data_IF_239061048472
#
_entry.id   IF_239061048472
#
_cell.length_a   1.000
_cell.length_b   1.000
_cell.length_c   1.000
_cell.angle_alpha   90.00
_cell.angle_beta   90.00
_cell.angle_gamma   90.00
#
_symmetry.space_group_name_H-M   'P 1'
#
loop_
_entity.id
_entity.type
_entity.pdbx_description
1 polymer ?
#
# COMPACT_ATOMS: atom_id res chain seq x y z
N UNK A 1 12.54 -8.82 -12.65
CA UNK A 1 11.82 -7.46 -12.44
C UNK A 1 11.70 -7.10 -13.97
N UNK A 2 10.99 -6.47 -14.28
CA UNK A 2 10.87 -5.77 -15.85
C UNK A 2 10.97 -4.78 -15.98
N UNK A 3 11.33 -4.07 -17.31
CA UNK A 3 10.90 -2.36 -17.15
C UNK A 3 9.61 -1.61 -16.74
N UNK A 4 10.02 -0.56 -16.66
CA UNK A 4 9.27 0.58 -15.87
C UNK A 4 7.64 0.72 -17.02
N UNK A 5 6.51 0.71 -16.51
CA UNK A 5 5.37 0.65 -17.18
C UNK A 5 5.44 1.67 -18.06
N UNK A 6 4.71 1.74 -19.00
CA UNK A 6 4.88 3.30 -19.94
C UNK A 6 3.79 4.35 -19.03
N UNK A 7 3.28 4.10 -18.11
CA UNK A 7 2.38 4.77 -17.22
C UNK A 7 3.28 5.52 -16.53
N UNK A 8 4.72 4.68 -16.27
CA UNK A 8 5.85 5.39 -15.14
C UNK A 8 6.68 6.53 -16.13
N UNK A 9 5.48 7.30 -17.13
CA UNK A 9 6.41 8.20 -17.76
C UNK A 9 6.59 9.51 -17.04
N UNK A 10 6.81 9.96 -16.14
CA UNK A 10 7.97 10.44 -15.69
C UNK A 10 9.40 10.18 -16.87
N UNK A 11 9.89 10.63 -17.32
CA UNK A 11 10.72 10.57 -18.24
C UNK A 11 11.78 10.62 -17.59
N UNK A 12 11.86 9.51 -16.19
CA UNK A 12 13.22 9.32 -16.44
C UNK A 12 13.23 7.67 -16.78
N UNK A 13 14.00 8.40 -18.07
CA UNK A 13 14.48 7.12 -18.39
C UNK A 13 15.77 6.76 -18.16
N UNK A 14 15.15 5.50 -17.54
CA UNK A 14 16.14 4.21 -17.17
C UNK A 14 16.16 3.74 -17.99
N UNK A 15 16.81 4.18 -19.26
CA UNK A 15 17.51 3.93 -20.45
C UNK A 15 16.97 2.01 -21.03
N UNK A 16 15.47 1.87 -20.69
CA UNK A 16 14.95 0.83 -21.15
C UNK A 16 15.66 -0.35 -20.00
N UNK A 17 16.80 0.41 -18.98
CA UNK A 17 17.53 -1.46 -17.55
C UNK A 17 16.26 -1.91 -17.46
N UNK A 18 16.60 -2.61 -16.48
CA UNK A 18 16.22 -3.47 -15.21
C UNK A 18 16.11 -2.22 -13.98
N UNK A 19 15.29 -2.17 -13.45
CA UNK A 19 14.51 -1.98 -12.16
C UNK A 19 14.63 -2.44 -10.85
N UNK A 20 15.07 -2.16 -9.55
CA UNK A 20 14.49 -2.54 -8.32
C UNK A 20 13.71 -1.91 -7.43
N UNK A 21 12.40 -2.35 -7.13
CA UNK A 21 11.62 -1.86 -7.04
C UNK A 21 11.30 -2.05 -5.29
N UNK A 22 11.85 -0.93 -4.50
CA UNK A 22 10.92 -1.18 -2.91
C UNK A 22 9.67 -1.09 -2.40
N UNK A 23 9.04 -1.96 -1.72
CA UNK A 23 7.82 -1.81 -1.16
C UNK A 23 8.05 -1.42 1.00
N UNK A 24 7.38 -0.42 1.16
CA UNK A 24 7.48 -0.20 2.56
C UNK A 24 6.30 0.02 3.21
N UNK A 25 5.83 -0.62 4.35
CA UNK A 25 4.66 -0.38 5.07
C UNK A 25 4.91 0.05 6.43
N UNK A 26 4.65 1.06 6.44
CA UNK A 26 4.10 1.91 7.70
C UNK A 26 2.58 1.83 8.66
N UNK A 27 2.51 1.70 9.58
CA UNK A 27 1.64 1.05 10.18
C UNK A 27 1.67 2.42 11.97
N UNK A 28 0.42 3.39 11.36
CA UNK A 28 0.18 4.62 12.15
C UNK A 28 -1.27 4.00 13.32
N UNK A 29 -1.09 3.84 14.17
CA UNK A 29 -2.16 3.52 15.41
C UNK A 29 -2.97 4.91 15.54
N UNK A 30 -3.99 4.94 15.78
CA UNK A 30 -5.07 3.44 15.58
C UNK A 30 -5.58 3.08 14.44
N UNK A 31 -5.60 4.17 13.28
CA UNK A 31 -6.07 3.42 12.06
C UNK A 31 -5.87 3.89 10.87
N UNK A 32 -4.34 4.33 11.17
CA UNK A 32 -3.76 4.31 9.32
C UNK A 32 -2.59 3.76 9.47
N UNK A 33 -2.71 3.31 7.96
CA UNK A 33 -1.57 2.83 7.05
C UNK A 33 -0.93 3.35 6.22
N UNK A 34 -0.19 3.61 5.55
CA UNK A 34 0.94 3.71 4.32
C UNK A 34 1.99 2.91 3.86
N UNK A 35 1.59 2.54 2.77
CA UNK A 35 2.51 1.79 1.49
C UNK A 35 3.07 3.03 0.92
N UNK A 36 4.47 2.73 1.12
CA UNK A 36 6.09 3.44 0.05
C UNK A 36 6.36 2.54 -0.88
N UNK A 37 5.76 3.04 -2.02
CA UNK A 37 6.85 2.38 -2.99
C UNK A 37 7.91 3.10 -3.78
N UNK A 38 9.09 2.39 -4.06
CA UNK A 38 10.18 3.50 -4.63
C UNK A 38 10.69 2.37 -6.13
N UNK A 39 10.99 2.63 -6.99
CA UNK A 39 11.52 1.94 -7.96
C UNK A 39 12.64 2.91 -8.65
N UNK A 40 13.74 2.84 -8.51
CA UNK A 40 15.30 3.20 -8.91
C UNK A 40 15.97 2.06 -9.89
N UNK A 41 16.35 2.49 -10.55
CA UNK A 41 17.55 1.57 -11.84
C UNK A 41 18.19 0.87 -10.95
N UNK A 42 18.46 -0.91 -11.42
CA UNK A 42 19.43 -1.77 -10.55
C UNK A 42 20.02 -1.88 -10.26
N UNK A 43 20.63 -2.04 -9.05
CA UNK A 43 21.75 -1.69 -8.43
C UNK A 43 22.26 -0.35 -7.86
N UNK A 44 21.05 0.56 -7.90
CA UNK A 44 21.56 2.01 -7.12
C UNK A 44 21.47 1.91 -5.63
N UNK A 45 22.06 2.22 -5.21
CA UNK A 45 22.19 2.26 -3.44
C UNK A 45 20.75 2.84 -2.66
N UNK A 46 20.51 2.42 -1.52
CA UNK A 46 19.00 3.36 -1.38
C UNK A 46 19.56 3.84 -0.12
N UNK A 47 20.27 5.14 -0.60
CA UNK A 47 20.50 6.44 0.11
C UNK A 47 18.95 7.13 0.00
N UNK A 48 19.35 7.76 0.85
CA UNK A 48 17.52 8.88 1.11
C UNK A 48 17.89 9.61 -0.46
N UNK A 49 18.63 10.54 -0.72
CA UNK A 49 19.15 11.08 -1.77
C UNK A 49 18.90 10.29 -3.23
N UNK A 50 18.91 9.03 -3.81
CA UNK A 50 19.14 8.30 -4.55
C UNK A 50 17.19 8.00 -4.68
N UNK A 51 17.00 7.77 -3.43
CA UNK A 51 15.10 7.55 -3.05
C UNK A 51 14.18 8.75 -3.78
N UNK A 52 14.94 10.04 -3.54
CA UNK A 52 14.69 11.30 -3.69
C UNK A 52 14.39 11.13 -5.47
N UNK A 53 15.68 10.71 -5.82
CA UNK A 53 15.71 11.09 -7.31
C UNK A 53 15.12 9.63 -8.27
N UNK A 54 14.43 8.80 -7.53
CA UNK A 54 13.68 7.45 -8.15
C UNK A 54 12.21 7.97 -8.47
N UNK A 55 11.48 7.18 -8.29
CA UNK A 55 9.99 7.33 -9.20
C UNK A 55 9.60 6.63 -7.53
N UNK A 56 8.65 7.76 -6.79
CA UNK A 56 7.77 7.25 -5.59
C UNK A 56 6.72 7.54 -5.34
N UNK A 57 6.21 6.44 -4.72
CA UNK A 57 4.35 6.64 -4.43
C UNK A 57 4.01 6.03 -3.22
N UNK A 58 2.88 7.01 -2.38
CA UNK A 58 2.29 6.97 -1.30
C UNK A 58 1.37 6.61 -1.39
N UNK A 59 0.61 5.45 -0.46
CA UNK A 59 -0.90 5.07 -0.68
C UNK A 59 -0.60 5.18 0.56
N UNK A 60 -1.66 6.08 1.04
CA UNK A 60 -2.32 6.01 2.46
C UNK A 60 -3.64 5.55 2.69
N UNK A 61 -3.96 4.47 3.39
CA UNK A 61 -5.54 4.54 3.61
C UNK A 61 -5.63 4.24 4.98
N UNK A 62 -6.80 5.13 5.64
CA UNK A 62 -7.19 5.21 6.38
C UNK A 62 -8.44 4.81 6.86
N UNK A 63 -9.07 3.91 8.27
CA UNK A 63 -9.95 3.26 8.43
C UNK A 63 -10.17 4.01 10.05
N UNK A 64 -11.82 4.55 9.87
CA UNK A 64 -12.60 5.01 10.60
C UNK A 64 -13.38 4.11 10.98
N UNK A 65 -13.65 3.18 12.71
CA UNK A 65 -14.77 2.44 12.99
C UNK A 65 -15.81 3.43 12.41
N UNK A 66 -17.15 2.91 12.39
CA UNK A 66 -18.80 3.08 12.27
C UNK A 66 -19.23 2.37 13.17
N UNK A 67 -18.82 0.98 13.36
CA UNK A 67 -19.95 -0.33 14.50
C UNK A 67 -18.84 -1.42 14.48
N UNK A 68 -18.74 -2.34 15.54
CA UNK A 68 -18.47 -3.70 15.05
C UNK A 68 -17.79 -3.97 13.93
N UNK A 69 -19.18 -4.12 12.93
CA UNK A 69 -18.83 -4.81 11.89
C UNK A 69 -18.71 -3.83 10.49
N UNK A 70 -18.68 -2.65 10.62
CA UNK A 70 -18.61 -2.15 9.91
C UNK A 70 -17.47 -0.45 9.89
N UNK A 71 -16.84 -0.11 8.68
CA UNK A 71 -15.34 0.32 9.00
C UNK A 71 -15.15 1.55 7.57
N UNK A 72 -15.71 2.99 7.95
CA UNK A 72 -15.37 4.05 6.57
C UNK A 72 -13.40 3.56 6.18
N UNK A 73 -13.81 3.40 4.97
CA UNK A 73 -12.28 3.23 4.52
C UNK A 73 -11.94 4.06 3.20
N UNK A 74 -10.92 5.25 3.49
CA UNK A 74 -10.86 6.11 3.19
C UNK A 74 -9.19 6.15 2.09
N UNK A 75 -9.01 6.13 1.23
CA UNK A 75 -7.56 6.19 0.47
C UNK A 75 -7.05 7.54 -0.28
N UNK A 76 -5.71 7.86 0.02
CA UNK A 76 -4.83 8.85 -0.86
C UNK A 76 -3.40 8.55 -1.56
N UNK A 77 -3.66 8.74 -2.92
CA UNK A 77 -2.49 8.16 -3.70
C UNK A 77 -1.66 9.09 -4.11
N UNK A 78 -0.37 9.11 -3.77
CA UNK A 78 0.60 10.57 -3.79
C UNK A 78 1.72 9.83 -5.11
N UNK A 79 2.01 10.44 -5.79
CA UNK A 79 2.96 10.22 -6.75
C UNK A 79 4.31 11.63 -6.94
N UNK A 80 5.05 11.70 -7.14
CA UNK A 80 6.00 12.27 -7.71
C UNK A 80 6.28 12.36 -9.40
N UNK A 81 5.66 11.26 -10.07
CA UNK A 81 5.84 11.17 -11.87
C UNK A 81 4.05 11.28 -12.14
N UNK A 82 4.49 11.54 -13.23
CA UNK A 82 3.39 11.96 -13.95
C UNK A 82 2.39 12.97 -13.61
N UNK A 83 3.05 14.06 -12.85
CA UNK A 83 2.46 14.88 -12.41
C UNK A 83 1.65 16.06 -13.25
N UNK A 84 0.24 16.16 -13.12
CA UNK A 84 -0.81 16.94 -14.14
C UNK A 84 -1.30 15.90 -15.15
N UNK A 85 -0.43 14.39 -15.19
CA UNK A 85 -1.35 13.69 -16.30
C UNK A 85 -3.04 13.31 -16.02
N UNK A 86 -3.83 14.25 -16.09
CA UNK A 86 -5.12 13.35 -16.15
C UNK A 86 -5.38 11.77 -16.27
N UNK A 87 -4.92 11.46 -17.76
CA UNK A 87 -5.60 10.44 -17.90
C UNK A 87 -4.48 9.33 -17.27
N UNK A 88 -3.26 9.63 -17.38
CA UNK A 88 -2.61 8.41 -15.77
C UNK A 88 -3.48 8.70 -14.48
N UNK A 89 -3.33 9.52 -14.26
CA UNK A 89 -4.54 8.98 -12.69
C UNK A 89 -5.73 9.24 -12.85
N UNK A 90 -6.60 8.88 -13.61
CA UNK A 90 -7.74 8.23 -14.37
C UNK A 90 -7.07 6.72 -14.24
N UNK A 91 -6.29 5.97 -14.78
CA UNK A 91 -6.03 4.68 -15.10
C UNK A 91 -5.66 4.27 -13.81
N UNK A 92 -4.79 4.64 -13.04
CA UNK A 92 -4.29 4.47 -11.77
C UNK A 92 -5.56 4.11 -10.61
N UNK A 93 -6.35 5.60 -10.68
CA UNK A 93 -7.14 5.52 -9.92
C UNK A 93 -8.56 4.21 -10.25
N UNK A 94 -8.88 4.03 -11.37
CA UNK A 94 -9.52 2.50 -11.36
C UNK A 94 -8.61 1.54 -11.20
N UNK A 95 -7.53 1.12 -11.61
CA UNK A 95 -6.59 0.01 -10.85
C UNK A 95 -6.58 -0.19 -9.76
N UNK A 96 -6.55 0.74 -9.18
CA UNK A 96 -6.51 0.80 -7.41
C UNK A 96 -7.67 0.71 -7.07
N UNK A 97 -8.94 1.10 -7.61
CA UNK A 97 -10.30 1.11 -7.13
C UNK A 97 -10.74 -0.47 -7.52
N UNK A 98 -10.16 -1.05 -8.42
CA UNK A 98 -10.58 -2.38 -8.85
C UNK A 98 -9.39 -3.53 -7.63
N UNK A 99 -8.11 -3.10 -7.43
CA UNK A 99 -7.79 -4.09 -6.86
C UNK A 99 -8.35 -3.90 -4.93
N UNK A 100 -8.97 -2.52 -4.75
CA UNK A 100 -9.68 -2.57 -3.37
C UNK A 100 -10.89 -3.45 -3.29
N UNK A 101 -11.61 -3.66 -4.36
CA UNK A 101 -12.66 -4.31 -4.38
C UNK A 101 -12.64 -6.02 -4.68
N UNK A 102 -11.20 -6.11 -5.07
CA UNK A 102 -10.99 -7.56 -4.60
C UNK A 102 -10.82 -7.93 -3.34
N UNK A 103 -10.38 -7.50 -3.02
CA UNK A 103 -9.82 -7.19 -1.38
C UNK A 103 -10.87 -6.92 -0.44
N UNK A 104 -12.16 -6.34 -0.95
CA UNK A 104 -12.86 -5.87 -0.08
C UNK A 104 -13.87 -7.47 -0.13
N UNK A 105 -14.17 -8.08 -1.41
CA UNK A 105 -14.84 -9.29 -1.23
C UNK A 105 -14.00 -10.21 -0.12
N UNK A 106 -12.29 -10.39 -0.15
CA UNK A 106 -12.11 -11.52 0.45
C UNK A 106 -12.62 -10.86 2.03
N UNK A 107 -12.07 -9.68 2.29
CA UNK A 107 -12.48 -9.09 3.86
C UNK A 107 -13.66 -9.30 4.28
N UNK A 108 -15.01 -9.45 3.43
CA UNK A 108 -16.11 -9.37 3.58
C UNK A 108 -16.40 -11.54 4.08
N UNK A 109 -15.83 -11.92 3.43
CA UNK A 109 -15.39 -13.54 3.26
C UNK A 109 -15.11 -14.17 4.73
N UNK A 110 -14.04 -13.56 4.72
CA UNK A 110 -13.28 -13.96 6.42
C UNK A 110 -14.23 -13.26 7.38
N UNK A 111 -14.95 -11.94 7.72
CA UNK A 111 -15.64 -11.68 7.94
C UNK A 111 -16.95 -12.82 8.58
N UNK A 112 -17.08 -13.06 7.73
CA UNK A 112 -18.83 -13.83 7.71
C UNK A 112 -18.20 -15.60 8.12
N UNK A 113 -16.76 -15.82 7.76
CA UNK A 113 -16.45 -16.94 8.47
C UNK A 113 -16.39 -16.66 10.04
N UNK A 114 -15.61 -15.84 10.21
CA UNK A 114 -15.61 -15.67 11.59
C UNK A 114 -17.02 -15.31 12.42
N UNK A 115 -17.87 -15.02 12.24
CA UNK A 115 -19.40 -14.64 12.80
C UNK A 115 -19.96 -16.38 12.80
N UNK A 116 -19.42 -17.09 11.78
CA UNK A 116 -20.35 -18.52 11.30
C UNK A 116 -19.77 -19.37 12.94
N UNK A 117 -18.26 -19.28 12.85
CA UNK A 117 -17.04 -20.23 13.41
C UNK A 117 -16.46 -20.04 14.83
N UNK A 118 -16.94 -18.09 15.43
CA UNK A 118 -16.42 -17.97 16.12
C UNK A 118 -15.12 -17.66 16.31
N UNK A 119 -14.29 -17.88 15.13
CA UNK A 119 -12.90 -18.07 15.65
C UNK A 119 -12.30 -17.08 14.87
N UNK A 120 -12.09 -15.83 16.16
CA UNK A 120 -11.34 -14.72 15.43
C UNK A 120 -9.71 -14.73 15.75
N UNK A 121 -9.31 -15.72 15.81
CA UNK A 121 -8.05 -16.07 15.87
C UNK A 121 -6.94 -15.89 14.72
N UNK A 122 -6.24 -14.78 14.30
CA UNK A 122 -5.38 -14.85 13.10
C UNK A 122 -3.84 -15.45 13.41
N UNK A 123 -3.83 -16.37 12.37
CA UNK A 123 -2.65 -17.06 12.73
C UNK A 123 -1.47 -15.95 11.55
N UNK A 124 -0.73 -15.79 12.62
CA UNK A 124 0.49 -14.47 12.59
C UNK A 124 1.72 -15.51 11.48
N UNK A 125 2.06 -14.86 10.51
CA UNK A 125 3.21 -15.30 9.66
C UNK A 125 4.53 -14.61 9.91
N UNK A 126 5.39 -14.83 9.55
CA UNK A 126 6.66 -13.97 10.14
C UNK A 126 6.79 -12.93 8.55
N UNK A 127 5.83 -12.78 8.12
CA UNK A 127 5.67 -11.70 6.46
C UNK A 127 4.82 -10.40 7.45
N UNK A 128 4.12 -10.98 8.83
CA UNK A 128 3.15 -10.44 9.42
C UNK A 128 3.84 -9.20 10.58
N UNK A 129 4.84 -9.20 10.76
CA UNK A 129 5.31 -7.96 12.03
C UNK A 129 4.52 -7.16 12.19
N UNK A 130 4.04 -6.22 11.58
CA UNK A 130 3.00 -5.50 11.67
C UNK A 130 2.22 -5.82 13.08
N UNK A 131 1.10 -6.96 12.74
CA UNK A 131 0.48 -7.48 13.98
C UNK A 131 1.38 -8.08 15.30
N UNK A 132 2.34 -8.25 15.38
CA UNK A 132 3.27 -8.60 16.67
C UNK A 132 3.54 -7.04 17.68
N UNK A 133 3.24 -6.37 16.86
CA UNK A 133 3.30 -4.57 17.54
C UNK A 133 1.69 -5.02 18.50
N UNK A 134 1.60 -5.16 19.69
CA UNK A 134 0.82 -5.41 20.80
C UNK A 134 0.83 -4.60 21.01
N UNK A 135 -0.42 -3.25 21.19
CA UNK A 135 -0.97 -2.06 21.50
C UNK A 135 -0.16 -2.35 23.04
N UNK A 136 0.78 -1.86 24.02
CA UNK A 136 1.12 -1.88 24.99
C UNK A 136 0.35 -0.93 25.69
N UNK A 137 -1.25 -0.71 25.02
CA UNK A 137 -1.93 -0.16 26.06
C UNK A 137 -2.84 -1.11 26.98
N UNK A 138 -1.58 -1.42 27.78
CA UNK A 138 -2.30 -1.78 29.48
C UNK A 138 -2.92 -0.83 30.06
N UNK A 139 -4.21 -1.06 30.45
CA UNK A 139 -4.77 -0.49 31.77
C UNK A 139 -4.20 0.10 32.47
N UNK A 140 -4.80 1.45 32.90
CA UNK A 140 -4.70 2.02 34.38
C UNK A 140 -6.10 2.25 34.47
#
# INVERSE_FOLDING_TARGET
>A
MGPPSPNDRRRVDFGGGKVDRGQFFYFYLPSMSRVEIIVLPTGTERTEENMCKGLRTYSYKFLTAESESATHFFWLHIRNYLVGDQEAAAKLRAALEQTFREDLEIEVAMQRSQDETGIRQLIALDLDRAPSWRCACSSE
#
